data_IF_890964109196
#
_entry.id   IF_890964109196
#
_cell.length_a   1.000
_cell.length_b   1.000
_cell.length_c   1.000
_cell.angle_alpha   90.00
_cell.angle_beta   90.00
_cell.angle_gamma   90.00
#
_symmetry.space_group_name_H-M   'P 1'
#
loop_
_entity.id
_entity.type
_entity.pdbx_description
1 polymer ?
#
# COMPACT_ATOMS: atom_id res chain seq x y z
N UNK A 1 -62.20 41.09 15.48
CA UNK A 1 -61.69 40.83 14.39
C UNK A 1 -60.70 39.82 14.56
N UNK A 2 -60.15 38.42 14.48
CA UNK A 2 -59.07 37.94 14.83
C UNK A 2 -58.38 37.59 13.57
N UNK A 3 -57.39 38.24 13.64
CA UNK A 3 -56.22 37.84 12.53
C UNK A 3 -55.54 36.88 12.64
N UNK A 4 -55.73 35.73 11.69
CA UNK A 4 -55.17 34.33 11.21
C UNK A 4 -53.47 34.79 10.65
N UNK A 5 -52.84 34.71 11.18
CA UNK A 5 -51.30 34.59 10.37
C UNK A 5 -51.03 32.97 10.28
N UNK A 6 -50.38 33.06 8.67
CA UNK A 6 -50.58 31.61 8.30
C UNK A 6 -48.63 31.54 8.37
N UNK A 7 -48.30 30.67 9.26
CA UNK A 7 -46.91 30.61 8.94
C UNK A 7 -46.83 29.14 8.28
N UNK A 8 -45.57 29.73 7.15
CA UNK A 8 -45.24 29.03 6.54
C UNK A 8 -43.67 28.54 6.51
N UNK A 9 -43.84 27.28 6.90
CA UNK A 9 -42.72 26.55 7.29
C UNK A 9 -41.89 26.24 5.72
N UNK A 10 -40.33 26.85 6.13
CA UNK A 10 -39.71 26.68 4.94
C UNK A 10 -38.82 25.31 5.87
N UNK A 11 -39.30 24.07 5.08
CA UNK A 11 -37.80 23.26 5.62
C UNK A 11 -36.13 23.68 5.26
N UNK A 12 -35.24 24.10 5.63
CA UNK A 12 -34.10 24.24 5.56
C UNK A 12 -33.57 22.82 4.74
N UNK A 13 -33.28 22.68 3.71
CA UNK A 13 -32.48 21.70 3.38
C UNK A 13 -31.30 21.77 3.60
N UNK A 14 -30.55 21.09 4.92
CA UNK A 14 -29.11 21.40 5.09
C UNK A 14 -27.92 20.60 4.29
N UNK A 15 -27.65 21.42 3.40
CA UNK A 15 -26.34 21.03 2.76
C UNK A 15 -25.15 21.00 3.84
N UNK A 16 -24.93 19.50 4.34
CA UNK A 16 -23.64 19.27 4.97
C UNK A 16 -22.34 20.42 4.06
N UNK A 17 -21.98 21.42 4.00
CA UNK A 17 -20.68 21.83 3.61
C UNK A 17 -19.88 21.36 4.70
N UNK A 18 -19.31 20.15 4.10
CA UNK A 18 -18.10 19.64 4.10
C UNK A 18 -17.35 20.98 4.90
N UNK A 19 -17.10 21.28 5.61
CA UNK A 19 -16.11 22.47 6.18
C UNK A 19 -14.76 21.65 6.02
N UNK A 20 -14.28 21.73 4.77
CA UNK A 20 -12.52 21.30 4.94
C UNK A 20 -11.62 22.04 5.92
N UNK A 21 -11.06 21.29 7.11
CA UNK A 21 -10.33 21.43 8.06
C UNK A 21 -9.04 22.98 7.57
N UNK A 22 -8.98 23.89 7.44
CA UNK A 22 -8.04 24.61 7.38
C UNK A 22 -6.55 23.91 6.74
N UNK A 23 -6.47 22.93 7.19
CA UNK A 23 -4.55 22.23 7.54
C UNK A 23 -4.98 20.59 6.21
N UNK A 24 -6.28 20.66 5.91
CA UNK A 24 -6.00 19.47 4.69
C UNK A 24 -5.62 19.56 4.05
N UNK A 25 -4.25 19.11 4.03
CA UNK A 25 -3.10 18.98 2.92
C UNK A 25 -3.38 17.40 2.09
N UNK A 26 -3.22 18.41 0.71
CA UNK A 26 -2.81 16.99 -0.43
C UNK A 26 -1.72 16.53 -0.58
N UNK A 27 -2.18 14.97 -0.53
CA UNK A 27 -0.89 13.89 -0.16
C UNK A 27 -0.15 14.38 -1.89
N UNK A 28 1.32 14.75 -0.85
CA UNK A 28 2.77 14.47 -1.80
C UNK A 28 3.26 13.31 -2.40
N UNK A 29 3.04 12.00 -1.45
CA UNK A 29 3.04 10.52 -1.88
C UNK A 29 2.10 9.61 -1.70
N UNK A 30 2.14 8.63 -1.81
CA UNK A 30 0.97 8.16 -0.83
C UNK A 30 1.76 6.88 -0.28
N UNK A 31 1.16 5.80 0.41
CA UNK A 31 1.25 5.30 1.32
C UNK A 31 0.13 3.88 1.60
N UNK A 32 0.79 2.48 1.41
CA UNK A 32 0.01 1.21 1.32
C UNK A 32 -1.19 1.35 2.69
N UNK A 33 -2.06 1.15 2.62
CA UNK A 33 -3.29 1.13 3.92
C UNK A 33 -3.19 2.17 4.40
N UNK A 34 -3.20 3.36 3.29
CA UNK A 34 -3.06 4.71 4.45
C UNK A 34 -4.39 5.17 4.18
N UNK A 35 -5.56 5.59 5.34
CA UNK A 35 -6.91 6.07 4.92
C UNK A 35 -6.55 7.36 4.40
N UNK A 36 -7.34 7.66 3.37
CA UNK A 36 -7.70 8.96 2.36
C UNK A 36 -8.87 9.07 1.98
N UNK A 37 -9.07 10.40 1.53
CA UNK A 37 -10.24 11.05 1.22
C UNK A 37 -10.32 11.78 -0.37
N UNK A 38 -11.24 11.17 -1.13
CA UNK A 38 -11.22 11.22 -2.45
C UNK A 38 -11.58 12.89 -2.99
N UNK A 39 -11.74 13.49 -4.17
CA UNK A 39 -12.43 14.74 -4.31
C UNK A 39 -13.61 14.85 -4.28
N UNK A 40 -14.38 13.11 -4.32
CA UNK A 40 -15.98 13.30 -4.20
C UNK A 40 -16.03 13.32 -2.37
N UNK A 41 -15.06 13.53 -1.66
CA UNK A 41 -15.51 13.36 -0.15
C UNK A 41 -15.30 11.98 0.06
N UNK A 42 -15.69 10.82 -0.47
CA UNK A 42 -15.37 9.39 -0.06
C UNK A 42 -13.90 8.88 0.30
N UNK A 43 -14.50 7.87 1.52
CA UNK A 43 -13.18 7.63 2.44
C UNK A 43 -12.59 6.23 1.70
N UNK A 44 -11.33 6.32 1.81
CA UNK A 44 -10.87 5.00 1.23
C UNK A 44 -9.32 4.80 1.75
N UNK A 45 -8.60 3.20 1.21
CA UNK A 45 -7.50 2.83 1.54
C UNK A 45 -6.42 3.06 0.23
N UNK A 46 -5.38 3.46 0.40
CA UNK A 46 -4.32 2.98 -0.39
C UNK A 46 -4.00 1.19 -0.77
N UNK A 47 -4.38 0.77 -1.29
CA UNK A 47 -4.21 -0.87 -2.07
C UNK A 47 -2.95 -1.41 -2.69
N UNK A 48 -2.51 -0.30 -3.37
CA UNK A 48 -1.20 0.02 -4.60
C UNK A 48 -0.60 1.04 -4.72
N UNK A 49 0.53 0.73 -5.10
CA UNK A 49 1.53 2.69 -5.11
C UNK A 49 1.85 2.14 -6.63
N UNK A 50 1.79 2.81 -7.75
CA UNK A 50 2.58 2.68 -8.65
C UNK A 50 3.15 3.92 -9.19
N UNK A 51 4.35 4.08 -8.63
CA UNK A 51 5.36 5.39 -8.89
C UNK A 51 4.37 6.78 -8.21
N UNK A 52 3.86 7.90 -8.72
CA UNK A 52 3.32 8.38 -8.38
C UNK A 52 1.50 8.18 -7.97
N UNK A 53 1.22 7.04 -8.47
CA UNK A 53 -0.03 7.05 -8.78
C UNK A 53 -0.73 5.90 -7.60
N UNK A 54 -1.64 6.04 -6.87
CA UNK A 54 -1.98 5.35 -6.03
C UNK A 54 -3.67 4.56 -6.75
N UNK A 55 -3.52 3.10 -6.07
CA UNK A 55 -4.56 2.67 -6.06
C UNK A 55 -5.13 2.53 -5.63
N UNK A 56 -6.54 3.13 -4.67
CA UNK A 56 -7.14 3.07 -3.67
C UNK A 56 -8.55 2.18 -4.18
N UNK A 57 -9.03 1.03 -1.98
CA UNK A 57 -10.26 0.50 -2.45
C UNK A 57 -11.38 1.84 -1.74
N UNK A 58 -12.16 2.04 -2.00
CA UNK A 58 -13.12 3.14 -1.34
C UNK A 58 -14.04 2.45 -0.17
N UNK A 59 -14.18 3.09 1.01
CA UNK A 59 -14.79 1.85 2.37
C UNK A 59 -16.26 1.74 1.57
N UNK A 60 -16.38 0.26 1.94
CA UNK A 60 -17.97 -0.04 1.49
C UNK A 60 -17.83 -0.37 0.31
N UNK A 61 -17.10 -0.29 -0.56
CA UNK A 61 -16.99 -1.09 -2.02
C UNK A 61 -16.44 -2.50 -2.19
N UNK A 62 -17.15 -3.39 -2.78
CA UNK A 62 -16.76 -4.75 -3.02
C UNK A 62 -14.72 -4.44 -3.09
N UNK A 63 -14.68 -5.48 -2.76
CA UNK A 63 -12.69 -5.61 -2.53
C UNK A 63 -11.93 -5.62 -4.10
N UNK A 64 -12.83 -5.99 -5.37
CA UNK A 64 -12.33 -6.36 -6.47
C UNK A 64 -12.81 -4.78 -7.22
N UNK A 65 -12.84 -4.01 -6.54
CA UNK A 65 -13.56 -2.27 -7.06
C UNK A 65 -12.44 -1.58 -6.78
N UNK A 66 -12.04 -1.00 -7.56
CA UNK A 66 -10.82 0.13 -7.15
C UNK A 66 -10.47 1.09 -8.21
N UNK A 67 -9.71 2.16 -7.56
CA UNK A 67 -9.71 3.44 -8.15
C UNK A 67 -8.31 4.57 -8.71
N UNK A 68 -8.03 4.43 -9.52
CA UNK A 68 -6.29 4.92 -9.46
C UNK A 68 -6.24 6.76 -9.71
N UNK A 69 -5.73 6.99 -8.66
CA UNK A 69 -5.62 8.52 -8.31
C UNK A 69 -3.54 8.76 -8.43
N UNK A 70 -3.95 10.15 -8.40
CA UNK A 70 -2.50 10.66 -8.07
C UNK A 70 -2.23 11.10 -6.88
N UNK A 71 -1.54 11.04 -6.12
CA UNK A 71 -1.18 11.35 -4.88
C UNK A 71 -1.68 12.99 -3.94
N UNK A 72 -1.43 13.38 -5.22
CA UNK A 72 -2.23 15.63 -4.77
C UNK A 72 -4.01 15.60 -5.43
N UNK A 73 -4.21 14.67 -5.61
CA UNK A 73 -5.18 14.39 -5.31
C UNK A 73 -5.99 13.76 -4.73
N UNK A 74 -5.48 13.50 -3.75
CA UNK A 74 -5.38 12.55 -2.68
C UNK A 74 -5.86 13.49 -1.38
N UNK A 75 -6.67 13.17 0.04
CA UNK A 75 -6.19 14.13 0.97
C UNK A 75 -6.32 13.11 2.29
N UNK A 76 -5.43 13.14 2.95
CA UNK A 76 -4.94 12.92 4.17
C UNK A 76 -6.29 12.39 5.39
N UNK A 77 -7.13 11.58 5.51
CA UNK A 77 -8.45 11.27 6.09
C UNK A 77 -8.39 11.55 7.75
N UNK A 78 -6.92 11.77 8.06
CA UNK A 78 -6.89 11.64 9.68
C UNK A 78 -6.70 13.34 10.30
N UNK A 79 -6.20 14.09 9.15
CA UNK A 79 -5.47 15.46 9.32
C UNK A 79 -4.08 15.20 9.88
N UNK A 80 -3.49 14.33 9.85
CA UNK A 80 -1.85 13.66 10.07
C UNK A 80 -1.22 14.19 8.83
N UNK A 81 0.00 14.94 9.40
CA UNK A 81 0.93 15.17 8.07
C UNK A 81 1.36 14.12 7.47
N UNK A 82 1.23 14.37 5.89
CA UNK A 82 2.04 13.34 5.27
C UNK A 82 2.98 12.46 5.97
N UNK A 83 2.86 11.50 6.17
CA UNK A 83 4.01 10.30 6.71
C UNK A 83 4.96 10.16 5.68
N UNK A 84 6.12 10.03 5.49
CA UNK A 84 7.03 10.09 4.41
C UNK A 84 6.96 8.10 4.62
N UNK A 85 6.97 7.97 2.93
CA UNK A 85 7.37 6.72 3.14
C UNK A 85 8.39 6.16 4.00
N UNK A 86 7.87 5.22 4.59
CA UNK A 86 9.19 4.32 4.98
C UNK A 86 8.50 2.86 3.89
N UNK A 87 9.75 3.23 2.33
CA UNK A 87 9.98 2.16 1.75
C UNK A 87 9.98 1.07 2.49
N UNK A 88 9.12 -0.12 1.96
CA UNK A 88 9.71 -1.15 2.71
C UNK A 88 10.70 -1.55 1.61
N UNK A 89 12.19 -1.94 1.78
CA UNK A 89 13.12 -2.28 0.80
C UNK A 89 13.77 -3.97 1.16
N UNK A 90 13.75 -4.81 0.31
CA UNK A 90 14.71 -5.65 1.13
C UNK A 90 16.34 -5.11 0.54
N UNK A 91 17.05 -4.74 1.03
CA UNK A 91 18.72 -4.57 1.35
C UNK A 91 18.86 -5.42 0.06
N UNK A 92 20.44 -5.40 -0.71
CA UNK A 92 20.73 -5.79 -1.54
C UNK A 92 21.78 -6.98 -0.67
N UNK A 93 21.82 -8.05 -1.58
CA UNK A 93 22.99 -9.07 -0.76
C UNK A 93 22.07 -10.40 -0.68
N UNK A 94 22.89 -11.64 0.14
CA UNK A 94 22.59 -12.80 -0.09
C UNK A 94 21.69 -13.15 0.92
N UNK A 95 20.21 -13.56 0.39
CA UNK A 95 19.40 -14.10 1.57
C UNK A 95 19.28 -15.51 1.19
N UNK A 96 19.53 -16.14 2.97
CA UNK A 96 18.93 -17.63 2.84
C UNK A 96 18.28 -18.13 3.21
N UNK A 97 16.95 -18.76 2.88
CA UNK A 97 15.44 -19.25 3.41
C UNK A 97 15.61 -20.52 3.99
N UNK A 98 14.89 -20.41 5.10
CA UNK A 98 14.73 -21.53 6.33
C UNK A 98 13.07 -22.13 6.22
N UNK A 99 13.26 -23.33 6.30
CA UNK A 99 11.66 -23.90 7.12
C UNK A 99 12.01 -24.46 8.78
N UNK A 100 11.73 -23.38 9.36
CA UNK A 100 12.40 -23.48 10.66
C UNK A 100 13.66 -23.04 10.55
N UNK A 101 14.21 -24.42 11.22
CA UNK A 101 15.95 -24.23 11.70
C UNK A 101 16.79 -24.20 10.57
N UNK A 102 15.87 -25.33 9.03
CA UNK A 102 16.69 -25.98 8.33
C UNK A 102 16.76 -24.95 6.87
N UNK A 103 18.07 -24.81 6.88
CA UNK A 103 18.35 -24.03 5.80
C UNK A 103 17.49 -25.01 4.24
N UNK A 104 16.97 -24.38 3.47
CA UNK A 104 16.65 -24.63 1.99
C UNK A 104 17.59 -24.59 0.96
N UNK A 105 18.48 -25.74 0.82
CA UNK A 105 19.02 -25.36 -0.10
C UNK A 105 18.22 -25.25 -1.80
N UNK A 106 18.97 -24.21 -2.44
CA UNK A 106 18.09 -24.38 -3.70
C UNK A 106 16.90 -22.86 -3.87
N UNK A 107 16.54 -22.33 -2.24
CA UNK A 107 16.15 -21.56 -2.17
C UNK A 107 16.57 -20.00 -1.70
N UNK A 108 17.53 -20.43 -1.82
CA UNK A 108 18.50 -18.55 -1.59
C UNK A 108 18.30 -18.27 -2.84
N UNK A 109 18.88 -16.51 -2.47
CA UNK A 109 18.93 -15.59 -3.02
C UNK A 109 19.32 -14.55 -2.81
N UNK A 110 20.24 -13.58 -4.34
CA UNK A 110 21.61 -12.50 -4.30
C UNK A 110 19.91 -11.52 -4.53
N UNK A 111 19.93 -10.38 -3.66
CA UNK A 111 18.93 -9.38 -4.50
C UNK A 111 20.19 -8.37 -4.84
N UNK A 112 20.15 -8.19 -6.11
CA UNK A 112 21.28 -6.79 -6.42
C UNK A 112 21.06 -5.24 -6.42
N UNK A 113 19.31 -4.72 -6.76
CA UNK A 113 19.06 -3.67 -6.41
C UNK A 113 17.40 -3.95 -6.64
N UNK A 114 16.85 -2.57 -6.38
CA UNK A 114 15.24 -2.60 -6.36
C UNK A 114 14.70 -2.99 -7.26
N UNK A 115 14.42 -4.12 -7.41
CA UNK A 115 13.70 -4.87 -8.26
C UNK A 115 14.14 -5.92 -9.26
N UNK A 116 15.48 -6.24 -8.73
CA UNK A 116 16.34 -7.66 -8.92
C UNK A 116 16.34 -8.60 -8.27
N UNK A 117 16.41 -9.49 -8.55
CA UNK A 117 17.35 -10.74 -7.80
C UNK A 117 18.11 -11.89 -8.89
N UNK A 118 19.01 -12.90 -8.22
CA UNK A 118 19.16 -14.00 -8.74
C UNK A 118 19.22 -15.69 -8.19
N UNK A 119 19.51 -16.76 -8.81
CA UNK A 119 20.16 -17.67 -7.27
C UNK A 119 21.27 -17.72 -6.97
N UNK A 120 21.73 -17.97 -5.93
CA UNK A 120 23.03 -18.29 -5.32
C UNK A 120 24.51 -17.85 -6.34
N UNK A 121 24.35 -18.80 -7.50
CA UNK A 121 24.85 -19.03 -8.22
C UNK A 121 25.33 -18.22 -9.40
N UNK A 122 24.16 -17.09 -9.51
CA UNK A 122 24.33 -16.19 -10.05
C UNK A 122 23.92 -16.59 -12.10
N UNK A 123 23.27 -17.73 -12.12
CA UNK A 123 22.67 -18.25 -13.41
C UNK A 123 21.17 -17.83 -13.92
N UNK A 124 20.16 -17.34 -12.65
CA UNK A 124 18.84 -17.15 -12.80
C UNK A 124 18.34 -16.27 -12.66
N UNK A 125 18.46 -15.05 -13.08
CA UNK A 125 18.13 -13.82 -12.71
C UNK A 125 16.65 -14.19 -12.81
N UNK A 126 15.75 -12.97 -12.10
CA UNK A 126 14.71 -12.72 -12.24
C UNK A 126 14.32 -11.06 -11.13
N UNK A 127 12.80 -10.73 -11.36
CA UNK A 127 12.46 -9.59 -10.76
C UNK A 127 11.85 -9.62 -9.90
N UNK A 128 11.71 -8.78 -8.84
CA UNK A 128 10.69 -8.48 -7.76
C UNK A 128 9.65 -7.33 -7.84
N UNK A 129 8.51 -7.11 -7.24
CA UNK A 129 7.95 -6.16 -6.88
C UNK A 129 7.37 -6.08 -5.76
N UNK A 130 8.18 -4.54 -4.61
CA UNK A 130 7.34 -4.82 -3.16
C UNK A 130 6.42 -4.15 -3.38
N UNK A 131 4.80 -4.35 -2.49
CA UNK A 131 3.86 -3.96 -2.10
C UNK A 131 3.61 -3.75 -0.66
N UNK A 132 3.88 -2.60 -0.26
CA UNK A 132 4.07 -2.57 1.19
C UNK A 132 4.50 -4.10 1.79
N UNK A 133 4.25 -4.49 2.50
CA UNK A 133 4.63 -5.42 3.38
C UNK A 133 5.19 -7.13 2.93
N UNK A 134 4.74 -6.98 1.10
CA UNK A 134 4.31 -7.59 0.64
C UNK A 134 5.77 -7.71 -0.78
N UNK A 135 6.14 -9.07 -1.06
CA UNK A 135 6.95 -8.85 -2.39
C UNK A 135 6.35 -9.87 -3.45
N UNK A 136 6.15 -9.97 -4.47
CA UNK A 136 5.75 -10.76 -5.57
C UNK A 136 6.82 -10.95 -6.37
N UNK A 137 7.46 -12.16 -6.81
CA UNK A 137 8.56 -13.24 -7.56
C UNK A 137 7.68 -12.93 -8.92
N UNK A 138 8.70 -12.38 -10.03
CA UNK A 138 8.63 -13.14 -11.24
C UNK A 138 10.18 -13.56 -11.98
N UNK A 139 9.68 -14.35 -13.14
CA UNK A 139 10.87 -15.03 -13.78
C UNK A 139 11.66 -15.58 -12.41
N UNK A 140 12.72 -15.79 -12.92
CA UNK A 140 14.12 -16.72 -12.06
C UNK A 140 13.31 -17.71 -11.43
N UNK A 141 14.18 -18.15 -10.45
CA UNK A 141 14.33 -19.47 -9.78
C UNK A 141 13.00 -19.40 -8.97
N UNK A 142 12.42 -18.68 -7.92
CA UNK A 142 11.27 -18.09 -7.46
C UNK A 142 9.72 -17.58 -8.03
N UNK A 143 9.73 -17.82 -9.90
CA UNK A 143 8.81 -17.19 -10.61
C UNK A 143 7.17 -17.64 -9.96
N UNK A 144 6.20 -16.81 -10.03
CA UNK A 144 5.31 -16.64 -9.05
C UNK A 144 4.84 -17.30 -7.78
N UNK A 145 6.46 -16.91 -7.05
CA UNK A 145 6.34 -16.82 -5.54
C UNK A 145 5.82 -15.73 -5.28
N UNK A 146 5.21 -15.41 -3.55
CA UNK A 146 4.97 -14.32 -3.24
C UNK A 146 5.62 -14.15 -1.38
N UNK A 147 6.31 -13.29 -1.08
CA UNK A 147 6.98 -12.96 0.52
C UNK A 147 5.91 -11.79 1.15
N UNK A 148 5.97 -12.28 2.23
CA UNK A 148 4.87 -11.35 3.07
C UNK A 148 5.86 -11.01 4.65
N UNK A 149 5.00 -10.25 5.12
CA UNK A 149 6.13 -9.56 6.26
C UNK A 149 7.33 -9.23 6.08
N UNK A 150 7.86 -8.73 5.53
CA UNK A 150 9.00 -7.56 5.05
C UNK A 150 9.06 -7.05 6.37
N UNK A 151 10.03 -7.33 6.93
CA UNK A 151 11.00 -6.58 8.55
C UNK A 151 12.36 -7.39 8.55
N UNK A 152 12.97 -6.29 9.60
CA UNK A 152 14.55 -7.15 10.12
C UNK A 152 15.32 -7.25 8.72
N UNK A 153 15.04 -7.15 7.65
CA UNK A 153 15.94 -7.35 6.35
C UNK A 153 15.91 -8.93 5.88
N UNK A 154 14.13 -8.97 6.32
CA UNK A 154 13.51 -10.65 5.63
C UNK A 154 12.29 -10.57 5.74
N UNK A 155 11.73 -11.55 4.83
CA UNK A 155 10.41 -11.82 4.52
C UNK A 155 10.23 -13.33 4.53
N UNK A 156 8.71 -13.34 4.51
CA UNK A 156 8.16 -14.81 4.72
C UNK A 156 7.77 -15.01 3.44
N UNK A 157 8.24 -16.21 2.44
CA UNK A 157 8.03 -17.05 0.99
C UNK A 157 6.53 -17.45 1.71
N UNK A 158 5.72 -17.89 0.85
CA UNK A 158 4.32 -18.46 1.23
C UNK A 158 3.72 -18.22 2.31
N UNK A 159 3.77 -19.53 3.34
CA UNK A 159 3.12 -19.99 4.43
C UNK A 159 3.72 -20.06 5.69
N UNK A 160 5.10 -20.89 5.48
CA UNK A 160 6.40 -20.83 6.64
C UNK A 160 7.57 -20.91 6.26
N UNK A 161 8.40 -20.25 5.04
CA UNK A 161 9.37 -20.33 4.17
C UNK A 161 10.35 -18.79 4.89
N UNK A 162 11.43 -18.38 5.94
CA UNK A 162 11.42 -17.40 6.17
C UNK A 162 12.50 -16.78 5.49
N UNK A 163 12.61 -16.29 4.99
CA UNK A 163 14.11 -15.87 4.26
C UNK A 163 14.31 -14.31 4.90
N UNK A 164 15.84 -14.94 5.36
CA UNK A 164 16.49 -13.68 5.80
C UNK A 164 18.09 -12.93 5.03
N UNK A 165 18.65 -11.83 4.91
CA UNK A 165 19.99 -11.33 4.99
C UNK A 165 20.93 -12.18 5.35
N UNK A 166 21.78 -12.63 4.83
CA UNK A 166 22.85 -13.81 5.21
C UNK A 166 24.27 -12.57 5.52
N UNK A 167 23.97 -11.73 4.18
CA UNK A 167 25.71 -11.04 4.68
C UNK A 167 25.30 -9.60 4.41
#
# INVERSE_FOLDING_TARGET
MKSVAVAALFAALLASVTVFPADAQALQACQLGQKVKTPAGALATVVAIDGSACTIHKDGDPQTLTDVWSASMLISADGTAPVTPTETTLPAGEYACYSGSTILLGMGLNIHDAGTYSDLDDRTEGTFLINGDSVSFSDGHLDGQTGTNIHDNGFTLGAAIFCQLWN
#
